data_IF_486596050048
#
_entry.id   IF_486596050048
#
_cell.length_a   1.000
_cell.length_b   1.000
_cell.length_c   1.000
_cell.angle_alpha   90.00
_cell.angle_beta   90.00
_cell.angle_gamma   90.00
#
_symmetry.space_group_name_H-M   'P 1'
#
loop_
_entity.id
_entity.type
_entity.pdbx_description
1 polymer ?
#
# COMPACT_ATOMS: atom_id res chain seq x y z
N UNK A 1 -5.47 -23.34 32.14
CA UNK A 1 -5.16 -24.74 31.67
C UNK A 1 -5.06 -25.89 32.81
N UNK A 2 -5.38 -26.57 32.26
CA UNK A 2 -5.24 -28.20 32.85
C UNK A 2 -3.36 -28.23 32.51
N UNK A 3 -2.71 -29.16 33.72
CA UNK A 3 -1.44 -29.33 33.37
C UNK A 3 -1.15 -30.44 32.90
N UNK A 4 -2.49 -31.39 32.65
CA UNK A 4 -2.58 -32.72 32.41
C UNK A 4 -2.66 -32.28 30.23
N UNK A 5 -2.87 -31.57 29.98
CA UNK A 5 -2.38 -31.15 28.65
C UNK A 5 -1.62 -30.97 27.66
N UNK A 6 -0.76 -29.72 28.56
CA UNK A 6 0.59 -29.36 28.19
C UNK A 6 1.45 -30.47 28.41
N UNK A 7 1.72 -31.46 29.03
CA UNK A 7 2.43 -32.13 29.30
C UNK A 7 2.94 -33.36 28.30
N UNK A 8 2.06 -33.86 27.30
CA UNK A 8 2.66 -35.01 26.38
C UNK A 8 2.75 -33.83 25.03
N UNK A 9 2.21 -32.61 24.76
CA UNK A 9 3.20 -31.34 23.83
C UNK A 9 4.16 -31.31 24.30
N UNK A 10 4.61 -30.79 25.43
CA UNK A 10 6.12 -29.94 26.02
C UNK A 10 6.95 -31.63 25.68
N UNK A 11 6.03 -32.89 25.84
CA UNK A 11 7.37 -34.18 25.50
C UNK A 11 7.38 -34.29 24.23
N UNK A 12 6.79 -34.04 23.27
CA UNK A 12 6.65 -33.69 21.61
C UNK A 12 8.60 -33.00 21.57
N UNK A 13 7.89 -31.92 21.83
CA UNK A 13 8.99 -30.47 21.43
C UNK A 13 10.16 -31.20 21.97
N UNK A 14 10.06 -31.69 23.08
CA UNK A 14 11.82 -31.68 23.62
C UNK A 14 12.14 -33.08 22.57
N UNK A 15 11.48 -33.83 22.10
CA UNK A 15 11.66 -35.23 21.30
C UNK A 15 12.20 -34.39 20.07
N UNK A 16 11.60 -33.13 19.38
CA UNK A 16 11.86 -32.61 18.41
C UNK A 16 13.10 -31.94 18.58
N UNK A 17 13.51 -31.18 19.67
CA UNK A 17 14.21 -30.44 20.20
C UNK A 17 16.17 -31.55 20.39
N UNK A 18 15.70 -32.40 20.80
CA UNK A 18 16.63 -33.55 20.88
C UNK A 18 17.36 -34.04 19.83
N UNK A 19 16.89 -34.26 18.83
CA UNK A 19 17.46 -34.14 17.40
C UNK A 19 18.00 -33.36 16.69
N UNK A 20 17.94 -32.38 17.19
CA UNK A 20 18.82 -31.19 16.71
C UNK A 20 20.08 -30.97 17.29
N UNK A 21 21.33 -30.32 17.26
CA UNK A 21 22.43 -29.74 17.30
C UNK A 21 22.71 -28.96 18.48
N UNK A 22 23.69 -29.83 19.29
CA UNK A 22 22.94 -28.55 20.66
C UNK A 22 23.14 -26.88 20.62
N UNK A 23 23.95 -26.86 19.46
CA UNK A 23 23.68 -25.24 19.39
C UNK A 23 22.79 -24.39 18.77
N UNK A 24 21.74 -25.51 18.58
CA UNK A 24 20.01 -24.73 18.21
C UNK A 24 19.07 -25.06 19.34
N UNK A 25 19.64 -26.11 19.87
CA UNK A 25 18.56 -26.91 21.29
C UNK A 25 17.59 -25.52 21.82
N UNK A 26 18.50 -24.78 22.25
CA UNK A 26 17.39 -23.78 23.43
C UNK A 26 16.87 -22.54 22.58
N UNK A 27 17.19 -22.01 21.29
CA UNK A 27 16.37 -21.15 20.53
C UNK A 27 15.36 -22.06 19.74
N UNK A 28 15.49 -23.16 19.30
CA UNK A 28 14.30 -24.48 19.16
C UNK A 28 13.04 -24.25 19.50
N UNK A 29 13.72 -24.61 20.94
CA UNK A 29 12.86 -25.12 22.08
C UNK A 29 12.12 -23.78 22.17
N UNK A 30 12.86 -22.58 22.53
CA UNK A 30 12.11 -21.59 22.65
C UNK A 30 11.05 -20.96 21.74
N UNK A 31 11.31 -21.37 20.16
CA UNK A 31 10.10 -20.81 19.34
C UNK A 31 8.89 -22.07 19.08
N UNK A 32 9.62 -23.05 19.27
CA UNK A 32 8.34 -24.15 19.35
C UNK A 32 7.50 -23.96 20.33
N UNK A 33 7.78 -23.55 21.93
CA UNK A 33 7.06 -23.35 22.92
C UNK A 33 6.17 -22.42 22.94
N UNK A 34 6.87 -21.22 21.86
CA UNK A 34 6.35 -19.60 21.77
C UNK A 34 5.02 -19.61 21.22
N UNK A 35 5.31 -20.63 19.61
CA UNK A 35 4.06 -20.96 18.90
C UNK A 35 3.61 -21.37 19.21
N UNK A 36 3.06 -22.76 20.06
CA UNK A 36 2.06 -23.45 20.70
C UNK A 36 1.72 -22.49 21.59
N UNK A 37 1.97 -22.00 22.89
CA UNK A 37 1.16 -21.16 23.71
C UNK A 37 0.78 -19.56 22.78
N UNK A 38 1.09 -19.54 21.60
CA UNK A 38 0.30 -18.15 20.66
C UNK A 38 -0.90 -18.92 19.76
N UNK A 39 -0.92 -20.50 19.31
CA UNK A 39 -2.05 -20.87 18.54
C UNK A 39 -3.44 -21.24 19.22
N UNK A 40 -3.19 -21.10 20.70
CA UNK A 40 -4.13 -21.10 21.64
C UNK A 40 -4.95 -19.77 21.73
N UNK A 41 -3.86 -18.71 21.25
CA UNK A 41 -4.89 -17.04 21.81
C UNK A 41 -5.64 -17.14 20.28
N UNK A 42 -5.64 -18.10 19.64
CA UNK A 42 -6.28 -17.91 17.56
C UNK A 42 -7.10 -18.60 17.23
N UNK A 43 -7.97 -19.50 17.98
CA UNK A 43 -9.27 -20.39 17.61
C UNK A 43 -10.75 -19.18 17.60
N UNK A 44 -10.52 -18.26 16.73
CA UNK A 44 -11.97 -17.72 16.26
C UNK A 44 -11.97 -18.00 14.84
N UNK A 45 -12.23 -18.49 14.01
CA UNK A 45 -12.43 -17.94 12.32
C UNK A 45 -11.64 -18.50 12.08
N UNK A 46 -11.51 -19.95 11.42
CA UNK A 46 -11.43 -20.36 9.96
C UNK A 46 -12.89 -20.58 9.43
N UNK A 47 -12.91 -20.10 7.96
CA UNK A 47 -13.51 -21.22 6.87
C UNK A 47 -13.37 -20.49 5.21
N UNK A 48 -12.73 -20.74 4.55
CA UNK A 48 -12.84 -21.27 3.21
C UNK A 48 -12.39 -19.97 1.95
N UNK A 49 -11.42 -19.35 1.77
CA UNK A 49 -11.51 -20.37 0.58
C UNK A 49 -9.60 -20.50 -0.46
N UNK A 50 -9.46 -22.30 -1.00
CA UNK A 50 -7.98 -22.07 -1.17
C UNK A 50 -7.98 -21.70 -2.47
N UNK A 51 -6.57 -21.10 -2.64
CA UNK A 51 -5.43 -21.39 -4.00
C UNK A 51 -5.40 -20.87 -5.23
N UNK A 52 -4.86 -19.83 -5.39
CA UNK A 52 -3.58 -19.95 -6.05
C UNK A 52 -2.49 -18.67 -5.71
N UNK A 53 -1.37 -19.24 -5.68
CA UNK A 53 -0.10 -18.80 -5.35
C UNK A 53 0.57 -17.74 -6.24
N UNK A 54 0.81 -16.56 -5.62
CA UNK A 54 2.10 -15.62 -5.62
C UNK A 54 2.58 -15.61 -4.71
N UNK A 55 3.68 -15.32 -4.27
CA UNK A 55 4.46 -15.33 -3.13
C UNK A 55 4.56 -14.02 -2.05
N UNK A 56 3.36 -13.59 -1.64
CA UNK A 56 3.19 -12.48 -0.82
C UNK A 56 4.44 -12.09 0.24
N UNK A 57 5.43 -10.89 -0.76
CA UNK A 57 6.13 -11.12 0.64
C UNK A 57 5.73 -10.72 2.07
N UNK A 58 5.93 -11.28 2.84
CA UNK A 58 6.17 -11.06 4.49
C UNK A 58 6.57 -9.86 4.47
N UNK A 59 6.26 -8.63 4.41
CA UNK A 59 6.26 -7.04 4.39
C UNK A 59 5.31 -6.49 6.49
N UNK A 60 5.62 -6.95 7.19
CA UNK A 60 5.74 -6.78 8.74
C UNK A 60 5.77 -5.44 8.29
N UNK A 61 4.69 -4.60 8.54
CA UNK A 61 4.60 -3.17 9.20
C UNK A 61 3.04 -3.64 8.95
N UNK A 62 2.16 -3.10 10.15
CA UNK A 62 0.73 -2.61 10.94
C UNK A 62 0.20 -1.40 9.79
N UNK A 63 0.72 -1.64 8.38
CA UNK A 63 0.36 -0.02 7.74
C UNK A 63 -1.52 -0.75 7.13
N UNK A 64 -2.41 -0.05 8.08
CA UNK A 64 -3.21 -0.08 7.64
C UNK A 64 -3.34 1.16 6.04
N UNK A 65 -4.00 0.71 5.66
CA UNK A 65 -4.66 1.64 4.10
C UNK A 65 -5.86 2.70 4.47
N UNK A 66 -5.55 3.90 4.75
CA UNK A 66 -7.03 4.60 4.50
C UNK A 66 -8.15 4.48 4.44
N UNK A 67 -9.09 4.22 5.27
CA UNK A 67 -10.54 3.62 4.91
C UNK A 67 -11.06 4.55 3.62
N UNK A 68 -10.94 6.12 3.15
CA UNK A 68 -11.19 6.54 1.87
C UNK A 68 -10.28 6.06 0.82
N UNK A 69 -9.15 5.17 1.18
CA UNK A 69 -8.19 4.79 -0.09
C UNK A 69 -8.76 2.83 -0.56
N UNK A 70 -9.74 2.50 0.52
CA UNK A 70 -10.52 1.39 0.56
C UNK A 70 -11.58 1.54 -0.01
N UNK A 71 -12.29 2.51 0.66
CA UNK A 71 -12.97 3.18 -0.11
C UNK A 71 -13.22 2.85 -1.97
N UNK A 72 -12.55 4.27 -2.21
CA UNK A 72 -12.15 3.91 -3.44
C UNK A 72 -11.89 2.98 -4.58
N UNK A 73 -11.01 2.31 -4.20
CA UNK A 73 -10.39 1.27 -4.44
C UNK A 73 -11.73 0.22 -4.68
N UNK A 74 -12.40 0.05 -3.72
CA UNK A 74 -14.09 -0.76 -3.88
C UNK A 74 -14.80 -0.14 -4.62
N UNK A 75 -14.82 1.19 -4.58
CA UNK A 75 -15.85 2.18 -5.77
C UNK A 75 -15.48 1.56 -7.06
N UNK A 76 -13.99 1.59 -7.84
CA UNK A 76 -13.97 1.51 -9.14
C UNK A 76 -13.35 -0.09 -8.86
N UNK A 77 -13.62 -0.98 -8.43
CA UNK A 77 -13.26 -2.18 -8.61
C UNK A 77 -11.88 -2.88 -8.66
N UNK A 78 -10.96 -1.90 -7.70
CA UNK A 78 -9.42 -2.31 -7.94
C UNK A 78 -8.88 -3.17 -7.47
N UNK A 79 -7.82 -3.83 -7.58
CA UNK A 79 -7.14 -4.24 -6.37
C UNK A 79 -6.30 -4.17 -5.24
N UNK A 80 -6.63 -3.75 -4.55
CA UNK A 80 -5.80 -3.43 -2.89
C UNK A 80 -4.03 -3.78 -3.09
N UNK A 81 -4.32 -5.03 -3.87
CA UNK A 81 -2.82 -5.38 -4.24
C UNK A 81 -1.50 -4.03 -4.79
N UNK A 82 -2.78 -3.72 -5.84
CA UNK A 82 -1.90 -2.50 -6.78
C UNK A 82 -1.35 -1.26 -5.83
N UNK A 83 -1.58 -0.60 -4.74
CA UNK A 83 -1.07 -0.25 -3.83
C UNK A 83 0.27 -0.57 -3.69
N UNK A 84 0.60 -1.61 -2.83
CA UNK A 84 2.00 -2.18 -3.00
C UNK A 84 2.76 -2.16 -4.53
N UNK A 85 2.15 -2.36 -5.25
CA UNK A 85 2.78 -2.45 -6.86
C UNK A 85 3.43 -1.09 -6.89
N UNK A 86 2.92 0.05 -6.66
CA UNK A 86 3.01 0.97 -6.70
C UNK A 86 3.26 2.31 -5.95
N UNK A 87 3.65 1.43 -4.49
CA UNK A 87 4.08 1.98 -3.94
C UNK A 87 4.91 1.25 -2.73
N UNK A 88 6.23 2.03 -2.17
CA UNK A 88 6.84 0.70 -0.78
C UNK A 88 6.45 1.63 0.28
N UNK A 89 5.75 0.73 0.73
CA UNK A 89 5.49 1.29 2.14
C UNK A 89 6.14 0.79 3.59
N UNK A 90 7.12 1.63 4.19
CA UNK A 90 8.05 0.68 5.24
C UNK A 90 7.46 1.41 6.44
N UNK A 91 6.55 1.96 6.69
CA UNK A 91 5.74 2.67 8.03
C UNK A 91 4.96 3.78 7.58
N UNK A 92 4.23 4.38 8.98
CA UNK A 92 2.96 5.35 8.58
C UNK A 92 3.25 6.44 7.71
N UNK A 93 4.36 7.07 7.97
CA UNK A 93 4.47 8.20 6.80
C UNK A 93 6.22 7.98 5.60
N UNK A 94 6.61 6.78 5.55
CA UNK A 94 7.64 6.54 4.75
C UNK A 94 6.52 5.64 3.25
N UNK A 95 6.06 6.14 2.26
CA UNK A 95 5.42 5.71 1.58
C UNK A 95 6.21 6.38 0.22
N UNK A 96 6.77 5.17 -0.64
CA UNK A 96 7.55 6.29 -1.72
C UNK A 96 7.44 5.56 -2.82
N UNK A 97 6.79 6.58 -4.19
CA UNK A 97 5.76 5.92 -5.26
C UNK A 97 7.45 4.55 -6.23
N UNK A 98 6.74 3.87 -6.53
CA UNK A 98 8.08 3.28 -7.69
C UNK A 98 7.39 3.29 -8.77
N UNK A 99 6.02 3.68 -9.23
CA UNK A 99 5.58 3.86 -10.79
C UNK A 99 6.01 4.66 -11.67
N UNK A 100 5.92 4.75 -12.73
CA UNK A 100 7.17 5.22 -13.63
C UNK A 100 6.03 5.22 -14.92
N UNK A 101 5.92 6.36 -15.15
CA UNK A 101 5.37 7.28 -16.06
C UNK A 101 5.29 7.18 -17.18
N UNK A 102 4.50 6.31 -18.13
CA UNK A 102 5.59 5.63 -19.44
C UNK A 102 4.96 6.33 -20.53
N UNK A 103 4.39 7.12 -20.33
CA UNK A 103 3.73 8.40 -21.80
C UNK A 103 4.30 8.90 -21.94
N UNK A 104 4.68 9.39 -23.86
CA UNK A 104 5.56 10.48 -24.40
C UNK A 104 4.99 11.66 -24.13
N UNK A 105 3.59 12.10 -23.65
CA UNK A 105 2.42 13.60 -24.22
C UNK A 105 2.77 13.48 -23.08
N UNK A 106 3.51 15.00 -22.81
CA UNK A 106 3.85 15.50 -21.85
C UNK A 106 2.71 16.35 -20.56
N UNK A 107 1.52 16.51 -21.51
CA UNK A 107 -0.17 16.94 -20.84
C UNK A 107 -0.05 15.77 -19.93
N UNK A 108 -0.28 14.79 -20.56
CA UNK A 108 -1.26 13.13 -19.93
C UNK A 108 -0.18 13.45 -19.08
N UNK A 109 1.73 13.21 -18.76
CA UNK A 109 2.42 12.65 -17.79
C UNK A 109 1.90 13.67 -16.60
N UNK A 110 2.70 14.71 -16.79
CA UNK A 110 1.52 15.88 -15.79
C UNK A 110 0.63 15.40 -14.85
N UNK A 111 -0.27 15.22 -15.97
CA UNK A 111 -1.62 15.11 -15.41
C UNK A 111 -2.02 13.57 -14.61
N UNK A 112 -1.48 12.71 -14.51
CA UNK A 112 -0.87 11.00 -14.42
C UNK A 112 -0.55 11.84 -13.14
N UNK A 113 0.69 12.41 -12.67
CA UNK A 113 1.82 12.87 -11.62
C UNK A 113 0.87 13.13 -10.70
N UNK A 114 -0.15 14.39 -10.95
CA UNK A 114 -0.90 15.00 -10.29
C UNK A 114 -1.54 14.05 -9.52
N UNK A 115 -2.31 12.56 -10.70
CA UNK A 115 -3.84 12.06 -9.72
C UNK A 115 -3.21 10.61 -9.15
N UNK A 116 -1.46 10.67 -9.19
CA UNK A 116 -1.08 9.83 -8.34
C UNK A 116 -0.58 10.45 -7.20
N UNK A 117 0.23 11.60 -7.33
CA UNK A 117 0.01 12.58 -6.12
C UNK A 117 -0.43 12.76 -5.13
N UNK A 118 -1.61 13.06 -5.90
CA UNK A 118 -3.07 12.65 -5.11
C UNK A 118 -3.66 11.74 -3.66
N UNK A 119 -3.46 10.45 -4.61
CA UNK A 119 -3.53 9.30 -4.05
C UNK A 119 -2.00 8.91 -2.77
N UNK A 120 -1.23 9.23 -3.31
CA UNK A 120 -0.11 9.71 -2.06
C UNK A 120 -0.27 10.08 -1.20
N UNK A 121 -1.06 11.28 -1.57
CA UNK A 121 -1.13 12.19 -0.58
C UNK A 121 -2.10 11.92 1.07
N UNK A 122 -3.48 11.09 -0.05
CA UNK A 122 -4.31 10.26 0.65
C UNK A 122 -3.57 9.36 2.01
N UNK A 123 -2.87 8.33 0.81
CA UNK A 123 -2.30 7.43 1.98
C UNK A 123 -1.38 7.95 3.03
N UNK A 124 -0.65 9.37 3.03
CA UNK A 124 -0.05 9.38 4.03
C UNK A 124 -0.88 10.07 4.98
N UNK A 125 -1.56 11.56 4.61
CA UNK A 125 -2.43 11.94 5.77
C UNK A 125 -3.79 11.85 6.20
N UNK A 126 -4.13 10.27 5.80
CA UNK A 126 -5.78 10.01 6.27
C UNK A 126 -6.67 11.25 5.73
N UNK A 127 -6.14 11.70 4.48
CA UNK A 127 -6.89 12.74 4.14
C UNK A 127 -7.87 12.80 2.74
N UNK A 128 -8.26 13.80 2.16
CA UNK A 128 -9.00 13.96 0.96
C UNK A 128 -7.49 13.63 -0.58
N UNK A 129 -8.25 13.05 -1.60
CA UNK A 129 -7.76 13.13 -3.10
C UNK A 129 -7.26 14.88 -3.34
N UNK A 130 -5.88 15.06 -2.75
CA UNK A 130 -5.81 16.93 -2.97
C UNK A 130 -4.19 16.60 -3.56
N UNK A 131 -3.61 17.56 -3.78
CA UNK A 131 -2.10 17.75 -4.11
C UNK A 131 -1.44 19.40 -4.06
N UNK A 132 -0.55 19.37 -3.88
CA UNK A 132 -0.17 21.07 -4.08
C UNK A 132 0.17 21.01 -5.95
N UNK A 133 0.17 22.12 -6.37
CA UNK A 133 0.68 22.46 -7.39
C UNK A 133 2.21 22.57 -7.42
N UNK A 134 3.01 23.13 -6.09
CA UNK A 134 4.09 22.79 -6.57
C UNK A 134 4.92 21.70 -6.01
N UNK A 135 4.14 20.65 -5.73
CA UNK A 135 4.94 19.34 -5.91
C UNK A 135 4.52 18.37 -6.69
N UNK A 136 3.62 18.99 -7.40
CA UNK A 136 3.61 18.35 -9.05
C UNK A 136 4.43 18.72 -9.45
N UNK A 137 4.53 20.12 -10.25
CA UNK A 137 6.06 20.57 -10.53
C UNK A 137 7.30 20.32 -10.19
N UNK A 138 7.42 19.90 -9.37
CA UNK A 138 8.74 18.92 -8.45
C UNK A 138 9.00 17.69 -9.14
N UNK A 139 7.91 16.60 -8.82
CA UNK A 139 7.92 15.74 -9.55
C UNK A 139 8.20 15.47 -11.22
N UNK A 140 7.46 16.42 -11.81
CA UNK A 140 7.16 16.55 -13.32
C UNK A 140 9.05 16.94 -13.38
N UNK A 141 9.47 17.71 -12.87
CA UNK A 141 10.94 18.19 -13.12
C UNK A 141 11.56 17.09 -13.07
N UNK A 142 11.51 16.07 -12.05
CA UNK A 142 11.92 15.05 -11.50
C UNK A 142 12.13 14.07 -12.63
N UNK A 143 10.63 13.79 -13.02
CA UNK A 143 10.45 12.74 -14.32
C UNK A 143 10.73 13.68 -15.67
N UNK A 144 11.66 14.92 -15.82
CA UNK A 144 11.97 15.25 -17.32
C UNK A 144 10.25 15.65 -18.12
N UNK A 145 9.11 16.00 -17.37
CA UNK A 145 7.91 16.23 -18.39
C UNK A 145 7.50 17.60 -17.50
N UNK A 146 8.28 18.59 -16.69
CA UNK A 146 7.98 19.71 -16.94
C UNK A 146 8.08 20.62 -18.07
N UNK A 147 6.53 20.87 -17.96
CA UNK A 147 6.75 21.98 -19.80
C UNK A 147 6.54 23.21 -18.71
N UNK A 148 7.15 24.72 -18.33
CA UNK A 148 7.01 25.48 -17.23
C UNK A 148 5.67 26.63 -18.04
N UNK A 149 5.91 26.67 -19.22
CA UNK A 149 4.91 27.33 -20.50
C UNK A 149 3.81 26.65 -20.55
N UNK A 150 3.32 25.87 -20.67
CA UNK A 150 2.41 25.23 -21.28
C UNK A 150 1.62 24.38 -19.31
N UNK A 151 2.37 24.27 -18.31
CA UNK A 151 2.05 23.47 -16.91
C UNK A 151 0.53 23.55 -16.54
N UNK A 152 0.37 25.12 -16.53
CA UNK A 152 -1.10 25.79 -15.97
C UNK A 152 -2.18 25.49 -16.77
N UNK A 153 -1.63 25.45 -18.61
CA UNK A 153 -2.41 25.35 -19.49
C UNK A 153 -3.21 24.07 -19.73
N UNK A 154 -2.43 22.68 -19.67
CA UNK A 154 -2.53 21.43 -19.16
C UNK A 154 -3.41 21.09 -17.88
N UNK A 155 -3.49 21.39 -16.93
CA UNK A 155 -4.25 21.50 -16.18
C UNK A 155 -5.57 22.44 -16.21
N UNK A 156 -5.60 23.60 -16.55
CA UNK A 156 -6.76 24.20 -17.10
C UNK A 156 -7.83 23.25 -18.23
N UNK A 157 -7.19 23.13 -19.19
CA UNK A 157 -7.73 21.67 -20.39
C UNK A 157 -8.01 20.97 -19.78
N UNK A 158 -8.06 20.25 -18.71
CA UNK A 158 -8.31 19.29 -17.65
C UNK A 158 -8.98 19.65 -16.56
N UNK A 159 -9.39 20.90 -16.76
CA UNK A 159 -10.16 21.22 -15.37
C UNK A 159 -11.14 20.49 -14.49
N UNK A 160 -12.08 20.08 -15.57
CA UNK A 160 -13.01 18.65 -14.80
C UNK A 160 -12.65 17.70 -14.11
N UNK A 161 -11.06 17.01 -14.07
CA UNK A 161 -10.53 16.18 -13.13
C UNK A 161 -10.42 17.17 -11.62
N UNK A 162 -11.01 18.18 -11.80
CA UNK A 162 -10.18 18.88 -9.96
C UNK A 162 -11.43 19.69 -9.71
N UNK A 163 -11.57 19.87 -8.46
CA UNK A 163 -13.00 20.59 -7.70
C UNK A 163 -12.55 22.41 -7.75
N UNK A 164 -11.58 22.32 -8.08
CA UNK A 164 -10.70 24.22 -8.42
C UNK A 164 -9.33 23.85 -8.24
N UNK A 165 -8.70 25.03 -9.21
CA UNK A 165 -7.57 25.02 -9.70
C UNK A 165 -6.97 26.39 -8.85
N UNK A 166 -7.93 26.96 -8.50
CA UNK A 166 -7.83 28.46 -7.93
C UNK A 166 -6.54 28.56 -6.11
N UNK A 167 -7.01 27.48 -5.57
CA UNK A 167 -6.21 26.95 -4.33
C UNK A 167 -4.91 25.93 -4.61
N UNK A 168 -4.22 26.79 -5.38
CA UNK A 168 -2.65 25.85 -5.49
C UNK A 168 -2.27 25.16 -4.98
N UNK A 169 -2.13 25.12 -3.25
CA UNK A 169 -1.91 24.03 -1.98
C UNK A 169 -2.95 22.86 -2.11
N UNK A 170 -4.36 22.82 -2.08
CA UNK A 170 -4.88 21.84 -1.97
C UNK A 170 -5.95 21.50 -3.15
N UNK A 171 -5.49 21.55 -3.85
CA UNK A 171 -6.12 20.68 -5.34
C UNK A 171 -6.90 19.42 -5.43
N UNK A 172 -8.30 19.60 -5.00
CA UNK A 172 -8.92 18.32 -4.81
C UNK A 172 -8.88 17.94 -6.03
N UNK A 173 -9.18 16.33 -6.22
CA UNK A 173 -9.82 15.75 -7.33
C UNK A 173 -11.06 15.73 -7.21
N UNK A 174 -11.56 16.18 -8.61
CA UNK A 174 -13.22 16.06 -8.69
C UNK A 174 -13.88 14.50 -8.86
N UNK A 175 -15.09 14.39 -8.77
CA UNK A 175 -15.42 12.56 -9.16
C UNK A 175 -14.82 12.16 -10.38
N UNK A 176 -14.70 13.16 -11.56
CA UNK A 176 -14.13 12.69 -13.08
C UNK A 176 -12.34 12.54 -12.77
N UNK A 177 -12.25 13.49 -11.74
CA UNK A 177 -10.74 13.32 -11.62
C UNK A 177 -10.60 11.72 -10.73
N UNK A 178 -11.37 11.33 -9.72
CA UNK A 178 -11.25 9.93 -8.95
C UNK A 178 -11.40 9.16 -10.02
N UNK A 179 -12.16 9.07 -11.51
CA UNK A 179 -12.39 8.13 -12.09
C UNK A 179 -11.07 8.38 -12.98
N UNK A 180 -10.37 9.29 -13.45
CA UNK A 180 -9.37 9.36 -14.33
C UNK A 180 -8.27 8.75 -13.31
N UNK A 181 -8.27 9.07 -12.26
CA UNK A 181 -7.02 8.10 -10.97
C UNK A 181 -7.03 6.26 -11.22
N UNK A 182 -8.88 6.36 -11.03
CA UNK A 182 -8.34 4.28 -11.30
C UNK A 182 -8.18 4.20 -12.91
N UNK A 183 -8.81 4.81 -13.84
CA UNK A 183 -7.82 4.21 -15.08
C UNK A 183 -6.47 4.32 -15.01
N UNK A 184 -5.47 5.42 -14.23
CA UNK A 184 -4.51 5.95 -14.11
C UNK A 184 -3.60 4.42 -13.63
N UNK A 185 -3.93 3.99 -12.36
CA UNK A 185 -3.27 2.84 -11.78
C UNK A 185 -3.60 1.88 -12.36
N UNK A 186 -4.97 1.65 -13.26
CA UNK A 186 -4.48 0.48 -14.08
C UNK A 186 -3.88 0.53 -15.40
N UNK A 187 -3.59 1.63 -16.29
CA UNK A 187 -2.32 2.13 -16.63
C UNK A 187 -0.56 1.90 -16.69
N UNK A 188 -0.58 2.21 -15.18
CA UNK A 188 1.04 2.15 -15.03
C UNK A 188 0.93 1.12 -14.05
#
# INVERSE_FOLDING_TARGET
MDYEELEPKIKKIVEIVESIPESYRTTCFEMLLESELSSNKSKTEEKIIEKNEIPTQENQFDFQVPIEVRAFFRQFSLDEGKIYEQFIISGKDEIAPTYKISTTVTSKAQIQIALMTALENTLKTNGSFEFSMEDVRKRCDENKCLNRKNFMNNFNNNKKLFKDLDDEEHVKLSPYGKEKLSETINEL
#
